data_IF_314946479175
#
_entry.id   IF_314946479175
#
_cell.length_a   1.000
_cell.length_b   1.000
_cell.length_c   1.000
_cell.angle_alpha   90.00
_cell.angle_beta   90.00
_cell.angle_gamma   90.00
#
_symmetry.space_group_name_H-M   'P 1'
#
loop_
_entity.id
_entity.type
_entity.pdbx_description
1 polymer ?
#
# COMPACT_ATOMS: atom_id res chain seq x y z
N UNK A 1 -49.24 1.68 -32.38
CA UNK A 1 -48.43 2.71 -32.25
C UNK A 1 -47.37 3.35 -32.07
N UNK A 2 -46.53 2.70 -31.32
CA UNK A 2 -45.13 2.91 -30.81
C UNK A 2 -44.93 2.38 -32.33
N UNK A 3 -44.58 1.60 -33.02
CA UNK A 3 -43.98 1.78 -34.62
C UNK A 3 -44.36 2.48 -35.56
N UNK A 4 -45.79 2.99 -35.23
CA UNK A 4 -45.92 4.87 -36.46
C UNK A 4 -44.83 5.53 -35.86
N UNK A 5 -45.12 5.89 -34.07
CA UNK A 5 -44.30 6.84 -33.77
C UNK A 5 -42.78 6.71 -34.21
N UNK A 6 -42.16 5.39 -33.74
CA UNK A 6 -40.62 5.28 -34.53
C UNK A 6 -40.50 5.56 -35.87
N UNK A 7 -41.25 4.86 -36.54
CA UNK A 7 -41.23 5.10 -38.27
C UNK A 7 -40.58 7.01 -38.47
N UNK A 8 -42.17 7.14 -37.57
CA UNK A 8 -42.08 9.23 -37.92
C UNK A 8 -41.17 9.83 -37.54
N UNK A 9 -40.57 9.06 -36.63
CA UNK A 9 -38.95 10.09 -35.62
C UNK A 9 -38.05 9.57 -36.42
N UNK A 10 -37.63 8.04 -36.32
CA UNK A 10 -36.16 7.78 -36.92
C UNK A 10 -36.31 7.33 -37.81
N UNK A 11 -37.12 6.99 -38.68
CA UNK A 11 -37.10 6.46 -39.95
C UNK A 11 -37.42 7.73 -41.20
N UNK A 12 -38.13 8.31 -40.87
CA UNK A 12 -38.56 9.50 -42.03
C UNK A 12 -37.55 10.94 -41.35
N UNK A 13 -36.82 10.75 -40.44
CA UNK A 13 -36.39 12.16 -40.63
C UNK A 13 -34.22 11.50 -39.90
N UNK A 14 -34.09 10.82 -41.01
CA UNK A 14 -32.83 9.95 -40.47
C UNK A 14 -31.73 11.19 -40.28
N UNK A 15 -31.32 12.31 -41.04
CA UNK A 15 -30.43 13.06 -40.75
C UNK A 15 -30.87 14.07 -39.30
N UNK A 16 -31.62 13.84 -39.10
CA UNK A 16 -32.02 14.45 -37.97
C UNK A 16 -31.46 13.49 -37.31
N UNK A 17 -31.92 12.35 -36.79
CA UNK A 17 -31.53 11.70 -35.75
C UNK A 17 -30.09 11.75 -35.84
N UNK A 18 -29.38 11.13 -36.91
CA UNK A 18 -28.00 10.92 -36.96
C UNK A 18 -27.00 12.05 -36.49
N UNK A 19 -27.78 13.11 -36.45
CA UNK A 19 -26.79 14.68 -36.16
C UNK A 19 -26.98 14.94 -35.16
N UNK A 20 -28.37 14.43 -34.05
CA UNK A 20 -28.16 14.34 -32.49
C UNK A 20 -27.79 13.00 -31.90
N UNK A 21 -27.31 12.09 -32.54
CA UNK A 21 -26.86 10.86 -31.89
C UNK A 21 -25.22 11.30 -32.05
N UNK A 22 -25.06 11.96 -33.00
CA UNK A 22 -23.53 12.97 -33.32
C UNK A 22 -23.17 13.71 -31.79
N UNK A 23 -24.15 14.42 -32.21
CA UNK A 23 -23.95 15.45 -30.96
C UNK A 23 -23.87 15.14 -29.84
N UNK A 24 -24.23 14.23 -29.06
CA UNK A 24 -24.11 12.93 -28.23
C UNK A 24 -23.21 12.52 -28.05
N UNK A 25 -22.80 11.55 -29.28
CA UNK A 25 -21.42 10.98 -29.39
C UNK A 25 -20.24 12.12 -28.97
N UNK A 26 -20.22 13.31 -29.31
CA UNK A 26 -19.44 14.24 -29.42
C UNK A 26 -19.18 15.08 -27.79
N UNK A 27 -20.66 14.94 -27.17
CA UNK A 27 -20.44 15.15 -25.86
C UNK A 27 -19.69 13.95 -25.01
N UNK A 28 -20.48 13.32 -25.32
CA UNK A 28 -19.78 11.61 -24.35
C UNK A 28 -18.37 11.73 -24.51
N UNK A 29 -17.47 11.85 -25.87
CA UNK A 29 -16.38 11.82 -26.15
C UNK A 29 -15.76 13.34 -25.37
N UNK A 30 -16.27 14.26 -25.46
CA UNK A 30 -15.62 15.59 -24.45
C UNK A 30 -15.51 15.21 -23.25
N UNK A 31 -16.73 14.54 -22.81
CA UNK A 31 -16.76 14.47 -21.39
C UNK A 31 -15.77 12.82 -20.78
N UNK A 32 -15.48 12.27 -21.74
CA UNK A 32 -15.26 11.20 -21.72
C UNK A 32 -13.59 11.49 -20.76
N UNK A 33 -12.99 12.41 -20.80
CA UNK A 33 -11.73 13.60 -20.50
C UNK A 33 -11.75 13.60 -18.96
N UNK A 34 -12.90 13.25 -18.24
CA UNK A 34 -13.17 13.46 -17.26
C UNK A 34 -13.69 12.01 -16.12
N UNK A 35 -12.97 11.37 -17.18
CA UNK A 35 -13.65 9.49 -16.35
C UNK A 35 -12.10 9.41 -15.80
N UNK A 36 -12.80 9.28 -14.31
CA UNK A 36 -11.67 9.10 -13.14
C UNK A 36 -11.87 7.20 -12.89
N UNK A 37 -11.05 6.85 -12.69
CA UNK A 37 -11.08 5.24 -12.31
C UNK A 37 -10.53 5.24 -10.96
N UNK A 38 -11.31 4.68 -9.61
CA UNK A 38 -10.91 4.76 -8.38
C UNK A 38 -10.42 3.07 -8.39
N UNK A 39 -9.19 2.50 -8.24
CA UNK A 39 -8.81 1.35 -8.02
C UNK A 39 -8.09 1.04 -6.87
N UNK A 40 -8.28 1.96 -5.98
CA UNK A 40 -7.25 2.20 -4.68
C UNK A 40 -8.27 1.22 -3.81
N UNK A 41 -7.35 0.84 -2.78
CA UNK A 41 -8.00 -0.40 -1.61
C UNK A 41 -9.13 0.60 -0.97
N UNK A 42 -9.27 1.72 -0.51
CA UNK A 42 -10.39 2.18 0.51
C UNK A 42 -11.81 2.12 -0.70
N UNK A 43 -11.40 2.12 -2.42
CA UNK A 43 -13.17 1.63 -2.83
C UNK A 43 -13.29 0.21 -2.48
N UNK A 44 -12.57 -1.02 -2.28
CA UNK A 44 -12.72 -1.86 -1.91
C UNK A 44 -13.89 -2.35 -0.82
N UNK A 45 -13.70 -1.31 0.53
CA UNK A 45 -14.21 -1.46 1.50
C UNK A 45 -15.75 -0.95 1.66
N UNK A 46 -16.60 -0.88 2.45
CA UNK A 46 -18.28 0.04 2.88
C UNK A 46 -17.57 0.68 3.52
N UNK A 47 -18.32 2.08 3.67
CA UNK A 47 -17.71 3.02 4.57
C UNK A 47 -18.44 3.07 6.00
N UNK A 48 -19.46 1.70 5.43
CA UNK A 48 -20.27 1.87 7.21
C UNK A 48 -20.10 0.92 8.06
N UNK A 49 -18.62 0.10 7.33
CA UNK A 49 -18.19 -1.53 8.25
C UNK A 49 -18.42 -0.63 9.20
N UNK A 50 -18.58 -1.71 10.00
CA UNK A 50 -17.98 -1.89 11.75
C UNK A 50 -16.46 -2.46 12.01
N UNK A 51 -16.05 -3.08 11.41
CA UNK A 51 -14.45 -3.39 11.27
C UNK A 51 -13.78 -2.30 10.90
N UNK A 52 -14.43 -1.75 9.70
CA UNK A 52 -13.63 -0.66 9.13
C UNK A 52 -13.71 0.55 10.57
N UNK A 53 -14.38 1.08 10.65
CA UNK A 53 -14.40 1.62 12.03
C UNK A 53 -13.50 1.63 12.71
N UNK A 54 -13.81 -0.18 13.58
CA UNK A 54 -12.55 -0.37 14.94
C UNK A 54 -11.04 -0.46 14.03
N UNK A 55 -10.72 -0.64 12.71
CA UNK A 55 -9.39 -0.52 12.49
C UNK A 55 -8.58 0.42 12.19
N UNK A 56 -10.06 1.64 12.02
CA UNK A 56 -9.60 3.29 11.89
C UNK A 56 -9.35 3.36 13.48
N UNK A 57 -9.93 3.28 14.56
CA UNK A 57 -10.05 3.53 16.15
C UNK A 57 -8.58 3.29 16.29
N UNK A 58 -8.33 1.75 16.61
CA UNK A 58 -6.85 1.33 16.51
C UNK A 58 -6.08 1.65 15.96
N UNK A 59 -5.83 2.44 14.70
CA UNK A 59 -4.74 3.13 13.69
C UNK A 59 -4.97 4.73 14.54
N UNK A 60 -5.69 5.13 15.15
CA UNK A 60 -5.93 6.35 15.45
C UNK A 60 -5.15 6.00 17.02
N UNK A 61 -5.58 5.04 17.66
CA UNK A 61 -4.64 5.04 18.97
C UNK A 61 -3.44 4.65 19.10
N UNK A 62 -2.97 3.72 18.30
CA UNK A 62 -1.80 3.20 18.91
C UNK A 62 -0.57 3.44 17.37
N UNK A 63 -1.10 3.92 16.15
CA UNK A 63 -0.81 4.47 14.69
C UNK A 63 -0.41 3.10 14.28
N UNK A 64 -0.99 3.68 13.03
CA UNK A 64 -0.12 2.66 11.99
C UNK A 64 0.99 3.08 10.90
N UNK A 65 1.87 2.45 10.23
CA UNK A 65 2.62 3.09 9.06
C UNK A 65 2.39 2.07 7.83
N UNK A 66 1.77 2.80 6.96
CA UNK A 66 1.77 1.94 5.85
C UNK A 66 2.69 1.54 5.26
N UNK A 67 3.14 0.07 4.85
CA UNK A 67 4.33 -0.28 4.18
C UNK A 67 4.12 -1.63 3.36
N UNK A 68 5.46 -1.21 2.65
CA UNK A 68 5.57 -2.37 1.56
C UNK A 68 6.32 -3.55 2.23
N UNK A 69 5.62 -4.74 1.72
CA UNK A 69 7.14 -5.96 1.83
C UNK A 69 7.30 -6.69 0.72
N UNK A 70 8.93 -6.92 1.07
CA UNK A 70 9.37 -7.86 -0.01
C UNK A 70 9.52 -8.97 0.90
N UNK A 71 9.61 -10.47 -0.22
CA UNK A 71 10.55 -11.51 0.03
C UNK A 71 11.51 -11.39 -0.83
N UNK A 72 12.49 -11.89 0.52
CA UNK A 72 14.26 -12.25 0.30
C UNK A 72 14.47 -13.42 -0.06
N UNK A 73 14.92 -14.49 -1.05
CA UNK A 73 15.24 -15.60 -1.17
C UNK A 73 16.43 -15.40 -1.71
N UNK A 74 17.49 -15.66 -1.22
CA UNK A 74 19.04 -15.39 -1.68
C UNK A 74 19.53 -16.67 -2.31
N UNK A 75 20.38 -16.58 -3.23
CA UNK A 75 20.79 -17.90 -4.11
C UNK A 75 21.89 -19.18 -3.18
N UNK A 76 22.25 -18.32 -1.53
CA UNK A 76 22.76 -19.35 -0.34
C UNK A 76 22.01 -18.80 0.53
N UNK A 77 22.71 -19.92 1.38
CA UNK A 77 21.88 -19.84 2.77
C UNK A 77 21.77 -18.64 3.42
N UNK A 78 20.65 -18.02 4.10
CA UNK A 78 20.57 -16.36 4.41
C UNK A 78 21.40 -16.10 5.51
N UNK A 79 22.00 -17.40 6.25
CA UNK A 79 23.17 -16.93 7.03
C UNK A 79 24.85 -16.57 6.53
N UNK A 80 24.56 -17.07 5.34
CA UNK A 80 25.78 -17.21 4.81
C UNK A 80 26.34 -15.76 4.82
N UNK A 81 27.71 -15.28 4.78
CA UNK A 81 28.52 -14.00 4.87
C UNK A 81 28.12 -13.39 3.82
N UNK A 82 27.89 -13.61 2.40
CA UNK A 82 27.70 -13.06 0.95
C UNK A 82 25.91 -12.57 1.38
N UNK A 83 25.61 -13.52 1.73
CA UNK A 83 23.60 -13.73 1.44
C UNK A 83 23.55 -12.44 2.62
N UNK A 84 23.97 -11.90 3.79
CA UNK A 84 23.60 -11.13 4.96
C UNK A 84 24.33 -9.75 3.99
N UNK A 85 25.36 -9.82 3.94
CA UNK A 85 26.10 -8.62 2.89
C UNK A 85 25.33 -7.94 1.91
N UNK A 86 25.24 -9.27 1.28
CA UNK A 86 23.57 -8.62 -0.07
C UNK A 86 22.24 -7.90 0.62
N UNK A 87 21.97 -8.88 1.99
CA UNK A 87 20.57 -7.79 2.30
C UNK A 87 21.16 -7.20 2.97
N UNK A 88 22.15 -6.71 3.52
CA UNK A 88 22.71 -5.34 3.92
C UNK A 88 22.49 -3.89 3.45
N UNK A 89 23.20 -4.16 2.11
CA UNK A 89 23.26 -3.51 1.09
C UNK A 89 21.80 -2.97 0.50
N UNK A 90 21.09 -3.82 0.49
CA UNK A 90 19.53 -4.29 -0.38
C UNK A 90 18.54 -3.52 0.79
N UNK A 91 19.12 -3.33 2.38
CA UNK A 91 18.55 -2.60 3.66
C UNK A 91 18.82 -1.07 3.05
N UNK A 92 20.20 -0.92 3.09
CA UNK A 92 20.83 0.60 2.91
C UNK A 92 20.05 1.14 1.56
N UNK A 93 20.29 0.69 0.40
CA UNK A 93 19.24 0.96 -0.74
C UNK A 93 17.96 1.46 -0.55
N UNK A 94 17.31 0.57 0.24
CA UNK A 94 15.73 1.04 0.29
C UNK A 94 15.50 2.26 1.18
N UNK A 95 16.69 2.15 2.32
CA UNK A 95 16.11 3.26 3.47
C UNK A 95 16.74 4.38 3.18
N UNK A 96 18.00 4.62 2.13
CA UNK A 96 17.88 5.88 1.41
C UNK A 96 16.90 6.65 0.92
N UNK A 97 16.08 5.68 0.19
CA UNK A 97 14.60 6.22 -0.39
C UNK A 97 14.25 7.39 0.49
N UNK A 98 13.41 8.42 -0.13
CA UNK A 98 13.35 9.73 0.66
C UNK A 98 11.76 9.63 1.25
N UNK A 99 10.76 8.72 0.57
CA UNK A 99 9.92 8.31 1.11
C UNK A 99 9.65 7.34 2.19
N UNK A 100 11.11 6.64 2.39
CA UNK A 100 11.07 5.38 3.17
C UNK A 100 11.61 5.82 5.03
N UNK A 101 10.66 5.41 5.66
CA UNK A 101 10.79 5.70 6.89
C UNK A 101 11.61 4.88 7.86
N UNK A 102 11.52 3.84 7.49
CA UNK A 102 12.51 2.44 7.86
C UNK A 102 12.42 1.35 7.48
N UNK A 103 13.55 0.42 7.44
CA UNK A 103 13.32 -0.89 6.92
C UNK A 103 13.63 -2.17 7.91
N UNK A 104 13.15 -2.97 8.29
CA UNK A 104 13.16 -3.86 8.56
C UNK A 104 13.50 -5.32 8.00
N UNK A 105 14.24 -6.08 8.58
CA UNK A 105 14.93 -7.42 7.95
C UNK A 105 14.85 -8.60 9.00
N UNK A 106 15.10 -9.76 8.84
CA UNK A 106 15.41 -10.84 9.85
C UNK A 106 16.84 -10.31 10.49
N UNK A 107 17.76 -9.47 10.35
CA UNK A 107 18.68 -9.29 10.65
C UNK A 107 18.75 -8.49 11.78
N UNK A 108 17.59 -7.87 12.38
CA UNK A 108 16.72 -6.56 13.41
C UNK A 108 16.05 -7.48 14.18
N UNK A 109 15.95 -9.04 14.17
CA UNK A 109 15.10 -9.73 14.88
C UNK A 109 16.28 -9.55 16.43
N UNK A 110 15.82 -9.45 17.69
CA UNK A 110 15.99 -9.75 19.08
C UNK A 110 16.03 -11.58 18.84
N UNK A 111 17.45 -11.82 19.15
CA UNK A 111 17.41 -12.68 20.16
C UNK A 111 17.52 -13.11 21.37
N UNK A 112 16.82 -13.96 21.83
CA UNK A 112 16.25 -14.41 23.09
C UNK A 112 17.50 -15.65 24.33
N UNK A 113 17.56 -16.41 22.99
CA UNK A 113 17.97 -17.73 23.45
C UNK A 113 19.26 -18.00 22.94
N UNK A 114 20.12 -16.76 22.27
CA UNK A 114 21.31 -16.94 21.39
C UNK A 114 22.60 -16.66 22.22
N UNK A 115 22.34 -16.11 23.74
CA UNK A 115 23.32 -16.12 24.60
C UNK A 115 22.96 -17.29 26.04
N UNK A 116 24.03 -17.27 26.72
CA UNK A 116 23.86 -17.83 28.39
C UNK A 116 23.53 -16.62 29.50
N UNK A 117 22.93 -15.72 29.01
CA UNK A 117 22.89 -14.27 30.19
C UNK A 117 21.65 -14.65 30.62
N UNK A 118 21.21 -14.14 31.58
CA UNK A 118 20.12 -14.00 31.94
C UNK A 118 18.68 -13.23 31.48
N UNK A 119 17.35 -13.50 31.38
CA UNK A 119 16.59 -13.19 30.49
C UNK A 119 16.35 -11.63 30.90
N UNK A 120 16.57 -11.16 31.71
CA UNK A 120 15.98 -9.91 32.23
C UNK A 120 17.60 -9.21 31.68
N UNK A 121 18.42 -9.80 31.66
CA UNK A 121 19.89 -8.91 30.83
C UNK A 121 20.11 -8.78 29.17
N UNK A 122 19.10 -10.16 29.21
CA UNK A 122 18.92 -10.00 27.48
C UNK A 122 17.59 -9.22 26.85
N UNK A 123 17.04 -9.18 27.56
CA UNK A 123 16.09 -7.81 27.71
C UNK A 123 16.22 -6.33 27.35
N UNK A 124 17.50 -6.14 28.18
CA UNK A 124 18.17 -4.86 28.11
C UNK A 124 19.07 -4.97 27.18
N UNK A 125 19.70 -5.62 26.49
CA UNK A 125 20.63 -6.22 25.61
C UNK A 125 20.42 -6.61 24.47
N UNK A 126 19.22 -7.32 24.09
CA UNK A 126 19.14 -7.82 23.35
C UNK A 126 20.06 -8.03 21.60
N UNK A 127 20.42 -9.10 21.38
CA UNK A 127 21.36 -9.20 20.65
C UNK A 127 20.50 -9.72 19.30
N UNK A 128 21.17 -9.57 18.47
CA UNK A 128 21.04 -9.76 16.79
C UNK A 128 21.57 -10.58 15.77
N UNK A 129 21.54 -11.16 14.91
CA UNK A 129 22.24 -11.68 13.57
C UNK A 129 23.34 -10.47 13.28
N UNK A 130 23.35 -8.98 13.27
CA UNK A 130 24.53 -8.41 13.10
C UNK A 130 25.35 -8.34 14.06
N UNK A 131 25.04 -8.65 15.54
CA UNK A 131 25.86 -8.15 16.26
C UNK A 131 27.65 -9.33 16.45
N UNK A 132 28.76 -8.70 16.23
CA UNK A 132 29.70 -9.29 16.89
C UNK A 132 29.57 -10.38 17.82
N UNK A 133 30.09 -11.50 17.68
CA UNK A 133 30.17 -12.79 18.68
C UNK A 133 29.04 -13.38 18.47
N UNK A 134 27.36 -13.40 17.81
CA UNK A 134 26.57 -13.93 17.89
C UNK A 134 26.86 -15.48 17.06
N UNK A 135 26.79 -16.03 17.80
CA UNK A 135 26.24 -17.70 16.52
C UNK A 135 24.88 -17.78 15.93
N UNK A 136 25.24 -17.75 14.52
CA UNK A 136 24.73 -17.16 13.29
C UNK A 136 23.73 -18.40 13.27
N UNK A 137 24.21 -19.82 13.41
CA UNK A 137 23.40 -20.95 13.47
C UNK A 137 22.39 -21.05 14.08
N UNK A 138 22.74 -20.66 15.85
CA UNK A 138 21.52 -20.97 17.25
C UNK A 138 20.47 -19.70 16.71
N UNK A 139 21.39 -18.67 16.74
CA UNK A 139 19.96 -17.28 16.85
C UNK A 139 19.29 -17.62 15.16
N UNK A 140 19.69 -17.97 14.17
CA UNK A 140 18.36 -18.22 12.46
C UNK A 140 18.01 -19.82 13.24
N UNK A 141 18.25 -20.86 13.76
CA UNK A 141 17.59 -21.94 14.06
C UNK A 141 16.40 -21.42 15.30
N UNK A 142 16.61 -20.31 16.44
CA UNK A 142 16.26 -19.54 17.56
C UNK A 142 14.89 -19.15 16.36
N UNK A 143 15.28 -18.19 15.32
CA UNK A 143 13.90 -17.24 14.72
C UNK A 143 13.28 -17.99 14.18
N UNK A 144 13.26 -19.74 13.77
CA UNK A 144 12.71 -20.46 12.52
C UNK A 144 11.95 -21.27 13.31
N UNK A 145 12.51 -21.19 14.41
CA UNK A 145 11.58 -22.38 15.75
C UNK A 145 10.95 -21.22 16.80
N UNK A 146 11.16 -20.01 16.56
CA UNK A 146 9.77 -19.23 17.27
C UNK A 146 8.45 -18.94 16.25
N UNK A 147 7.35 -19.02 17.23
CA UNK A 147 6.36 -19.46 17.01
C UNK A 147 5.89 -17.88 16.19
N UNK A 148 6.36 -16.48 16.88
CA UNK A 148 6.08 -15.23 16.86
C UNK A 148 6.90 -14.79 15.16
N UNK A 149 7.91 -15.84 14.65
CA UNK A 149 8.38 -15.35 13.71
C UNK A 149 8.58 -15.91 12.30
N UNK A 150 8.33 -17.36 12.76
CA UNK A 150 7.98 -18.57 11.48
C UNK A 150 6.79 -18.11 11.14
N UNK A 151 6.68 -18.11 9.74
CA UNK A 151 5.54 -17.64 8.68
C UNK A 151 5.10 -16.35 8.95
N UNK A 152 5.78 -15.72 9.64
CA UNK A 152 5.47 -14.14 9.93
C UNK A 152 6.73 -12.79 9.03
N UNK A 153 8.08 -13.57 9.24
CA UNK A 153 9.49 -13.08 8.88
C UNK A 153 10.06 -14.04 8.37
N UNK A 154 9.85 -15.13 8.74
CA UNK A 154 11.00 -16.60 7.70
C UNK A 154 9.75 -17.57 7.26
N UNK A 155 9.87 -18.08 6.33
CA UNK A 155 9.01 -19.10 5.52
C UNK A 155 9.42 -20.02 6.64
N UNK A 156 8.32 -21.72 6.52
CA UNK A 156 9.10 -22.35 7.01
C UNK A 156 10.00 -23.40 6.90
N UNK A 157 10.30 -23.56 5.64
CA UNK A 157 11.39 -23.94 5.69
C UNK A 157 12.81 -23.32 5.44
N UNK A 158 13.01 -22.16 5.93
CA UNK A 158 13.99 -21.40 6.37
C UNK A 158 14.81 -20.71 4.80
N UNK A 159 14.09 -20.54 3.86
CA UNK A 159 15.01 -20.28 2.55
C UNK A 159 14.39 -18.80 2.16
N UNK A 160 13.32 -18.35 2.75
CA UNK A 160 13.01 -17.03 2.59
C UNK A 160 12.55 -16.33 3.42
N UNK A 161 13.02 -14.72 3.50
CA UNK A 161 12.85 -13.89 4.58
C UNK A 161 11.56 -12.52 4.00
N UNK A 162 10.59 -12.45 4.73
CA UNK A 162 10.52 -11.12 4.47
C UNK A 162 11.78 -9.88 5.10
N UNK A 163 11.00 -8.28 4.40
CA UNK A 163 11.64 -7.30 4.16
C UNK A 163 10.35 -6.39 4.45
N UNK A 164 10.35 -5.79 5.97
CA UNK A 164 8.95 -4.47 5.59
C UNK A 164 9.79 -3.45 5.74
N UNK A 165 9.39 -2.61 5.03
CA UNK A 165 9.77 -1.40 4.36
C UNK A 165 8.36 -0.07 5.09
N UNK A 166 8.19 0.64 5.93
CA UNK A 166 7.83 1.21 6.16
C UNK A 166 7.95 2.43 5.83
N UNK A 167 6.58 3.30 5.36
CA UNK A 167 6.66 4.46 4.47
C UNK A 167 6.70 5.67 5.67
N UNK A 168 7.09 6.84 5.11
CA UNK A 168 6.64 7.88 5.74
C UNK A 168 5.27 8.16 6.24
N UNK A 169 4.67 8.68 7.21
CA UNK A 169 3.49 9.20 7.42
C UNK A 169 3.14 10.19 5.99
N UNK A 170 1.74 11.19 5.42
CA UNK A 170 1.76 11.92 5.38
C UNK A 170 0.47 12.40 6.11
N UNK A 171 1.23 12.99 7.07
CA UNK A 171 0.50 13.96 7.64
C UNK A 171 -0.97 14.71 7.28
N UNK A 172 -0.78 15.88 6.15
CA UNK A 172 -1.92 16.10 5.13
C UNK A 172 -2.96 15.42 4.80
N UNK A 173 -2.58 14.00 4.18
CA UNK A 173 -3.58 12.71 3.79
C UNK A 173 -4.38 12.71 5.14
N UNK A 174 -3.82 12.02 6.55
CA UNK A 174 -4.37 12.07 7.65
C UNK A 174 -5.17 13.16 8.49
N UNK A 175 -4.93 14.34 8.08
CA UNK A 175 -5.91 15.27 8.17
C UNK A 175 -7.13 15.69 7.28
N UNK A 176 -6.71 15.28 6.52
CA UNK A 176 -7.91 14.86 5.17
C UNK A 176 -8.91 13.89 5.76
N UNK A 177 -8.44 12.54 5.96
CA UNK A 177 -8.78 11.34 6.45
C UNK A 177 -9.91 12.01 7.34
N UNK A 178 -9.34 12.31 8.45
CA UNK A 178 -9.96 13.09 9.79
C UNK A 178 -11.16 13.84 9.50
N UNK A 179 -10.99 14.56 8.87
CA UNK A 179 -12.01 15.54 8.17
C UNK A 179 -13.62 15.11 7.36
N UNK A 180 -13.00 14.21 7.03
CA UNK A 180 -13.65 13.52 6.04
C UNK A 180 -14.45 12.45 7.00
N UNK A 181 -13.55 11.52 7.93
CA UNK A 181 -14.78 11.07 8.55
C UNK A 181 -15.46 11.86 9.97
N UNK A 182 -15.16 13.09 10.09
CA UNK A 182 -15.63 14.05 11.05
C UNK A 182 -17.39 14.08 9.76
N UNK A 183 -17.75 14.77 8.51
CA UNK A 183 -18.45 15.17 7.91
C UNK A 183 -19.49 14.05 8.03
N UNK A 184 -18.57 12.58 7.46
CA UNK A 184 -19.54 11.66 7.35
C UNK A 184 -20.03 11.31 8.74
N UNK A 185 -19.65 10.96 9.69
CA UNK A 185 -19.79 10.75 10.90
C UNK A 185 -21.33 11.54 11.04
N UNK A 186 -21.03 13.17 11.07
CA UNK A 186 -22.26 14.25 11.36
C UNK A 186 -23.23 13.96 10.43
N UNK A 187 -22.97 13.85 9.39
CA UNK A 187 -24.04 13.16 8.02
C UNK A 187 -24.85 12.15 8.92
N UNK A 188 -24.75 11.19 9.58
CA UNK A 188 -25.19 10.23 9.97
C UNK A 188 -26.28 10.90 11.29
N UNK A 189 -25.63 11.47 12.04
CA UNK A 189 -26.17 12.00 13.23
C UNK A 189 -26.80 12.79 13.39
N UNK A 190 -26.73 14.30 12.70
CA UNK A 190 -27.12 15.51 12.73
C UNK A 190 -27.55 15.85 11.56
N UNK A 191 -27.83 15.37 10.39
CA UNK A 191 -27.75 15.65 9.26
C UNK A 191 -27.10 17.24 8.45
N UNK A 192 -26.65 17.33 7.54
CA UNK A 192 -25.99 18.53 7.33
C UNK A 192 -26.61 19.35 6.65
N UNK A 193 -26.25 20.75 7.33
CA UNK A 193 -27.31 22.08 7.13
C UNK A 193 -26.48 22.49 5.34
N UNK A 194 -27.51 23.66 5.08
CA UNK A 194 -27.29 23.58 3.30
C UNK A 194 -25.78 24.42 3.03
N UNK A 195 -25.09 25.00 4.42
CA UNK A 195 -23.83 25.99 4.31
C UNK A 195 -22.63 24.88 4.69
N UNK A 196 -22.77 23.54 5.18
CA UNK A 196 -21.79 22.50 5.25
C UNK A 196 -21.76 21.52 4.47
N UNK A 197 -22.96 21.49 3.85
CA UNK A 197 -23.52 20.48 2.29
C UNK A 197 -21.98 21.44 1.37
N UNK A 198 -22.32 22.85 1.26
CA UNK A 198 -21.64 23.30 0.47
C UNK A 198 -19.66 22.91 0.34
N UNK A 199 -19.73 23.24 1.76
CA UNK A 199 -18.54 23.10 2.14
C UNK A 199 -17.58 21.53 2.47
N UNK A 200 -18.54 21.03 2.19
CA UNK A 200 -18.18 19.38 2.53
C UNK A 200 -17.71 18.77 0.97
N UNK A 201 -18.68 19.86 0.40
CA UNK A 201 -18.88 19.20 -1.41
C UNK A 201 -17.15 20.05 -1.85
N UNK A 202 -17.13 21.19 -1.51
CA UNK A 202 -15.69 21.79 -1.43
C UNK A 202 -14.75 20.99 -1.41
N UNK A 203 -14.78 20.44 -0.32
CA UNK A 203 -13.57 19.81 0.62
C UNK A 203 -12.95 18.42 0.19
N UNK A 204 -14.04 17.64 -0.37
CA UNK A 204 -14.20 16.35 -1.24
C UNK A 204 -13.24 16.69 -2.41
N UNK A 205 -13.31 17.49 -3.14
CA UNK A 205 -13.23 17.82 -4.34
C UNK A 205 -11.28 18.16 -4.02
N UNK A 206 -11.17 18.99 -2.76
CA UNK A 206 -10.18 19.11 -2.48
C UNK A 206 -9.07 18.01 -1.91
N UNK A 207 -9.85 16.88 -1.48
CA UNK A 207 -9.33 15.66 -0.87
C UNK A 207 -9.36 14.94 -2.32
N UNK A 208 -9.69 14.76 -2.92
CA UNK A 208 -10.20 13.98 -4.55
C UNK A 208 -8.30 14.33 -5.00
N UNK A 209 -8.07 16.06 -5.45
CA UNK A 209 -7.10 16.08 -6.32
C UNK A 209 -5.70 15.74 -5.51
N UNK A 210 -5.84 15.62 -3.89
CA UNK A 210 -4.62 15.51 -3.34
C UNK A 210 -4.29 14.21 -3.35
N UNK A 211 -5.44 13.26 -3.07
CA UNK A 211 -5.76 11.45 -3.36
C UNK A 211 -4.44 11.62 -4.95
N UNK A 212 -5.30 11.96 -5.81
CA UNK A 212 -4.29 11.71 -7.25
C UNK A 212 -3.07 12.36 -7.19
N UNK A 213 -2.54 12.83 -6.19
CA UNK A 213 -1.51 13.22 -6.16
C UNK A 213 -0.42 12.61 -5.30
N UNK A 214 -1.25 11.90 -4.51
CA UNK A 214 -0.59 10.77 -3.79
C UNK A 214 -0.08 9.51 -4.68
N UNK A 215 -1.43 9.11 -5.50
CA UNK A 215 -1.09 8.33 -6.51
C UNK A 215 -0.20 7.71 -7.34
N UNK A 216 -0.21 9.36 -8.05
CA UNK A 216 1.02 9.56 -9.08
C UNK A 216 2.29 9.63 -7.56
N UNK A 217 2.66 10.11 -6.77
CA UNK A 217 3.66 9.71 -6.08
C UNK A 217 3.90 8.84 -5.56
N UNK A 218 3.33 7.74 -5.32
CA UNK A 218 2.84 6.44 -5.03
C UNK A 218 3.37 5.32 -6.00
N UNK A 219 3.00 5.93 -7.20
CA UNK A 219 3.55 4.82 -8.56
C UNK A 219 5.65 5.43 -9.23
N UNK A 220 5.47 6.44 -8.96
CA UNK A 220 7.40 6.94 -8.77
C UNK A 220 8.03 5.91 -7.75
N UNK A 221 7.30 6.03 -5.90
CA UNK A 221 8.28 5.30 -5.45
C UNK A 221 8.22 3.75 -5.81
N UNK A 222 6.92 3.01 -6.37
CA UNK A 222 6.88 1.79 -6.58
C UNK A 222 8.22 1.26 -7.71
N UNK A 223 8.04 2.46 -8.66
CA UNK A 223 9.14 2.70 -9.83
C UNK A 223 10.35 2.40 -9.37
N UNK A 224 10.62 3.42 -8.21
CA UNK A 224 11.78 3.32 -7.92
C UNK A 224 12.34 2.56 -6.98
N UNK A 225 11.29 1.31 -5.89
CA UNK A 225 11.93 0.19 -5.34
C UNK A 225 11.87 -0.75 -6.57
N UNK A 226 11.37 -0.82 -7.30
CA UNK A 226 11.65 -2.24 -8.13
C UNK A 226 12.79 -1.84 -9.10
N UNK A 227 13.24 -0.69 -9.28
CA UNK A 227 14.51 -0.23 -10.08
C UNK A 227 15.75 -0.85 -9.03
N UNK A 228 15.47 -0.47 -7.73
CA UNK A 228 16.25 -0.92 -6.79
C UNK A 228 16.48 -2.58 -6.67
N UNK A 229 15.24 -2.94 -6.82
CA UNK A 229 15.30 -4.65 -6.50
C UNK A 229 15.97 -5.24 -7.87
N UNK A 230 15.80 -4.48 -8.69
CA UNK A 230 16.34 -4.91 -10.52
C UNK A 230 18.06 -4.81 -10.31
N UNK A 231 18.33 -4.48 -9.63
CA UNK A 231 19.71 -4.25 -9.45
C UNK A 231 20.37 -5.35 -8.11
N UNK A 232 19.36 -6.32 -7.13
CA UNK A 232 19.68 -6.85 -6.48
C UNK A 232 19.70 -8.34 -6.78
N UNK A 233 18.47 -8.49 -8.10
CA UNK A 233 18.19 -9.41 -8.29
C UNK A 233 19.44 -10.74 -8.74
N UNK A 234 20.78 -10.37 -8.90
CA UNK A 234 21.43 -11.38 -9.36
C UNK A 234 21.63 -12.46 -8.10
N UNK A 235 21.69 -11.98 -6.88
CA UNK A 235 21.81 -12.47 -5.83
C UNK A 235 20.88 -12.94 -4.64
N UNK A 236 19.85 -12.96 -5.43
CA UNK A 236 18.08 -12.80 -4.55
C UNK A 236 17.41 -12.97 -5.46
N UNK A 237 16.41 -13.87 -5.13
CA UNK A 237 14.72 -13.78 -5.60
C UNK A 237 14.00 -12.86 -4.98
N UNK A 238 13.75 -11.54 -5.36
CA UNK A 238 13.26 -10.77 -5.04
C UNK A 238 11.83 -10.91 -5.03
N UNK A 239 10.67 -10.37 -4.87
CA UNK A 239 9.50 -9.97 -4.89
C UNK A 239 8.77 -8.90 -4.27
N UNK A 240 8.11 -7.78 -5.12
CA UNK A 240 7.29 -6.93 -4.32
C UNK A 240 6.05 -7.14 -3.67
N UNK A 241 5.52 -6.82 -2.54
CA UNK A 241 3.84 -6.94 -2.30
C UNK A 241 3.62 -5.82 -1.47
N UNK A 242 2.53 -5.69 -1.09
CA UNK A 242 1.85 -4.83 -0.15
C UNK A 242 0.32 -4.22 -0.83
N UNK A 243 -0.47 -3.23 0.04
CA UNK A 243 -1.47 -3.02 -0.78
C UNK A 243 -1.02 -1.57 -1.40
N UNK A 244 -0.07 -0.82 -1.61
CA UNK A 244 0.94 0.30 -2.09
C UNK A 244 0.79 -0.26 -3.28
N UNK A 245 1.17 -1.03 -3.50
CA UNK A 245 1.96 -1.70 -5.13
C UNK A 245 0.98 -2.66 -5.35
N UNK A 246 -0.25 -3.49 -4.86
CA UNK A 246 -1.09 -4.20 -5.66
C UNK A 246 -1.81 -2.70 -6.44
N UNK A 247 -2.54 -1.71 -5.44
CA UNK A 247 -2.93 -0.67 -5.77
C UNK A 247 -2.62 0.14 -7.34
N UNK A 248 -1.30 0.19 -7.31
CA UNK A 248 -0.36 0.84 -8.49
C UNK A 248 -0.63 -0.42 -9.69
N UNK A 249 -0.42 -1.40 -9.71
CA UNK A 249 -0.17 -2.36 -10.82
C UNK A 249 -1.74 -2.28 -11.29
N UNK A 250 -2.67 -2.75 -10.59
CA UNK A 250 -4.13 -2.70 -10.65
C UNK A 250 -4.58 -1.49 -11.67
N UNK A 251 -4.19 -0.26 -11.59
CA UNK A 251 -4.18 1.18 -12.03
C UNK A 251 -3.41 0.78 -13.74
N UNK A 252 -2.17 0.51 -13.43
CA UNK A 252 -1.26 0.15 -14.53
C UNK A 252 -1.96 -0.80 -15.33
N UNK A 253 -2.20 -2.47 -14.79
CA UNK A 253 -3.24 -3.05 -15.80
C UNK A 253 -4.05 -2.25 -16.62
N UNK A 254 -5.15 -1.79 -16.10
CA UNK A 254 -6.33 -1.29 -16.94
C UNK A 254 -5.87 -0.38 -17.74
N UNK A 255 -5.13 0.34 -17.27
CA UNK A 255 -4.39 1.58 -18.18
C UNK A 255 -4.03 0.97 -20.01
N UNK A 256 -3.28 -0.11 -19.68
CA UNK A 256 -2.73 -0.85 -20.72
C UNK A 256 -3.95 -1.68 -21.51
#
# INVERSE_FOLDING_TARGET
MFSKSYQNIVIQKPKLILTLLFLVLLSFGYFSKDFRLDASSDTLLLENDPDLNYLREVTKRYGSKDFLVLTYTPEKEIINSESIQNLIKLKKDIQNLSWVHNVITILDIPLLNSSDESLMERLKNYKTLKDDGVDKKRGFEEIISSPVFKEFIISEDGKTTGIIVNLKSDNKLREFIEKKDYFYNKSITENLNSEEKKNYSKFLNDFEIYKDSIKKQNHENILEIRNIIKKHQSFAKIHLGGIPMIADDMMTFIKN
#
